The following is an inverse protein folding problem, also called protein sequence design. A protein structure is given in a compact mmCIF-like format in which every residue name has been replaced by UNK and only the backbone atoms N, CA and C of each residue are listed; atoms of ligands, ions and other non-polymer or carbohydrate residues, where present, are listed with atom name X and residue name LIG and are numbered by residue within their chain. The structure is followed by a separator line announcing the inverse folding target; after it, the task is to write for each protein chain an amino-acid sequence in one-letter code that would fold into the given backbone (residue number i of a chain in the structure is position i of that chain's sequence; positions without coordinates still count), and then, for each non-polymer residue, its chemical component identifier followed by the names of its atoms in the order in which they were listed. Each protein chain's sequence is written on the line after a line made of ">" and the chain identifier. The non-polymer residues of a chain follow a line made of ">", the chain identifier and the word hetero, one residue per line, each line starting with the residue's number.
data_IF_606698430223
#
_entry.id   IF_606698430223
#
_cell.length_a   1.000
_cell.length_b   1.000
_cell.length_c   1.000
_cell.angle_alpha   90.00
_cell.angle_beta   90.00
_cell.angle_gamma   90.00
#
_symmetry.space_group_name_H-M   'P 1'
#
loop_
_entity.id
_entity.type
_entity.pdbx_description
1 polymer ?
#
# COMPACT_ATOMS: atom_id res chain seq x y z
N UNK A 1 -4.63 -1.62 -12.76
CA UNK A 1 -4.07 -1.05 -11.66
C UNK A 1 -3.61 -2.35 -10.68
N UNK A 2 -2.57 -3.06 -10.40
CA UNK A 2 -2.49 -3.69 -9.61
C UNK A 2 -1.88 -3.10 -8.17
N UNK A 3 -1.51 -2.18 -7.91
CA UNK A 3 -0.81 -1.24 -6.83
C UNK A 3 -2.07 -1.83 -5.33
N UNK A 4 -1.77 -2.17 -4.13
CA UNK A 4 -2.40 -2.09 -3.00
C UNK A 4 -3.70 -1.16 -2.47
N UNK A 5 -4.08 -1.60 -1.83
CA UNK A 5 -5.70 -0.58 -1.47
C UNK A 5 -5.67 0.07 -0.16
N UNK A 6 -5.13 1.32 0.26
CA UNK A 6 -4.57 1.64 1.96
C UNK A 6 -5.97 1.51 2.31
N UNK A 7 -6.51 1.14 3.77
CA UNK A 7 -7.49 1.84 4.69
C UNK A 7 -7.49 1.77 5.32
N UNK A 8 -8.53 2.76 6.46
CA UNK A 8 -8.77 2.92 7.64
C UNK A 8 -9.75 2.68 7.97
N UNK A 9 -10.48 2.40 8.83
CA UNK A 9 -11.42 1.92 9.64
C UNK A 9 -12.58 3.39 10.03
N UNK A 10 -13.72 2.99 10.58
CA UNK A 10 -14.77 4.11 10.88
C UNK A 10 -14.05 5.16 11.56
N UNK A 11 -12.91 5.39 12.31
CA UNK A 11 -12.55 6.16 13.12
C UNK A 11 -11.35 6.61 12.64
N UNK A 12 -11.05 6.35 11.28
CA UNK A 12 -9.87 6.51 10.66
C UNK A 12 -8.55 6.00 11.61
N UNK A 13 -8.59 4.94 12.12
CA UNK A 13 -7.67 4.68 12.04
C UNK A 13 -6.83 3.86 11.32
N UNK A 14 -5.16 3.70 10.58
CA UNK A 14 -5.12 2.97 9.78
C UNK A 14 -4.91 1.61 9.71
N UNK A 15 -5.13 0.65 8.58
CA UNK A 15 -5.23 -0.57 9.05
C UNK A 15 -4.21 -1.26 7.71
N UNK A 16 -3.64 -2.60 7.85
CA UNK A 16 -2.73 -3.39 6.56
C UNK A 16 -3.28 -2.97 5.04
N UNK A 17 -2.76 -2.40 4.48
CA UNK A 17 -2.62 -2.18 3.23
C UNK A 17 -3.73 -3.78 2.51
N UNK A 18 -4.98 -3.69 2.43
CA UNK A 18 -5.37 -5.08 0.93
C UNK A 18 -5.14 -5.17 -0.62
N UNK A 19 -5.32 -6.24 -0.88
CA UNK A 19 -5.62 -6.94 -2.04
C UNK A 19 -6.90 -6.10 -2.72
N UNK A 20 -6.39 -5.45 -4.11
CA UNK A 20 -7.09 -4.54 -4.76
C UNK A 20 -8.92 -5.52 -5.06
N UNK A 21 -8.88 -6.88 -5.47
CA UNK A 21 -10.09 -7.22 -4.95
C UNK A 21 -10.80 -7.80 -4.26
N UNK A 22 -10.05 -7.68 -3.07
CA UNK A 22 -10.34 -7.62 -1.45
C UNK A 22 -11.24 -6.39 -1.71
N UNK A 23 -10.58 -5.06 -1.45
CA UNK A 23 -11.39 -3.73 -1.67
C UNK A 23 -12.54 -3.36 -2.77
N UNK A 24 -12.48 -3.67 -3.44
CA UNK A 24 -13.74 -4.06 -4.42
C UNK A 24 -14.60 -4.38 -4.26
N UNK A 25 -14.50 -5.80 -3.07
CA UNK A 25 -15.76 -6.76 -2.40
C UNK A 25 -16.45 -5.80 -1.28
N UNK A 26 -15.74 -4.92 -0.85
CA UNK A 26 -16.07 -4.39 0.58
C UNK A 26 -16.72 -3.33 0.15
N UNK A 27 -16.32 -2.51 -1.53
CA UNK A 27 -17.51 -1.18 -2.10
C UNK A 27 -18.64 -1.86 -2.70
N UNK A 28 -18.38 -2.79 -2.77
CA UNK A 28 -19.82 -3.77 -3.63
C UNK A 28 -20.51 -3.90 -2.39
N UNK A 29 -20.36 -4.58 -1.33
CA UNK A 29 -20.78 -4.51 -0.46
C UNK A 29 -21.51 -3.77 0.57
N UNK A 30 -20.96 -2.15 0.54
CA UNK A 30 -21.41 -0.97 1.39
C UNK A 30 -20.67 -1.19 2.05
N UNK A 31 -19.65 -1.96 2.51
CA UNK A 31 -18.86 -2.36 4.15
C UNK A 31 -17.62 -1.05 4.05
N UNK A 32 -17.60 -0.40 3.12
CA UNK A 32 -16.32 0.22 2.73
C UNK A 32 -16.87 1.48 1.92
N UNK A 33 -16.06 3.04 1.99
CA UNK A 33 -16.30 4.02 1.03
C UNK A 33 -15.19 4.46 0.42
N UNK A 34 -15.04 4.79 -0.38
CA UNK A 34 -13.37 5.61 -1.22
C UNK A 34 -13.40 7.19 0.04
N UNK A 35 -12.15 7.17 0.17
CA UNK A 35 -11.49 8.14 0.71
C UNK A 35 -10.66 9.09 -0.54
N UNK A 36 -11.49 10.12 -0.97
CA UNK A 36 -10.92 11.23 -2.32
C UNK A 36 -9.63 11.87 -1.46
N UNK A 37 -9.21 12.42 -2.14
CA UNK A 37 -7.89 13.52 -2.32
C UNK A 37 -6.53 12.93 -1.93
N UNK A 38 -6.20 11.84 -2.19
CA UNK A 38 -5.23 11.15 -1.97
C UNK A 38 -4.12 11.08 -2.76
N UNK A 39 -2.99 10.36 -3.20
CA UNK A 39 -2.28 10.29 -4.37
C UNK A 39 -2.50 8.57 -4.65
N UNK A 40 -2.91 7.80 -4.06
CA UNK A 40 -3.50 6.58 -3.72
C UNK A 40 -4.65 5.84 -3.48
N UNK A 41 -5.04 4.84 -3.82
CA UNK A 41 -6.60 4.50 -3.37
C UNK A 41 -6.76 4.30 -1.99
N UNK A 42 -7.75 5.01 -1.49
CA UNK A 42 -7.57 4.82 0.18
C UNK A 42 -9.07 4.45 1.00
N UNK A 43 -9.67 3.40 1.46
CA UNK A 43 -10.69 3.23 1.38
C UNK A 43 -11.28 3.41 3.02
N UNK A 44 -12.24 4.04 3.66
CA UNK A 44 -12.71 3.88 4.85
C UNK A 44 -13.51 2.92 5.15
N UNK A 45 -13.68 2.18 6.29
CA UNK A 45 -14.50 0.98 6.49
C UNK A 45 -15.84 1.20 7.33
N UNK A 46 -16.48 0.90 7.07
CA UNK A 46 -18.37 1.63 7.57
C UNK A 46 -18.21 0.93 9.38
N UNK A 47 -17.27 0.54 9.73
CA UNK A 47 -17.14 -0.16 11.25
C UNK A 47 -15.58 0.40 11.93
N UNK A 48 -15.47 0.37 12.99
CA UNK A 48 -14.02 0.24 13.31
C UNK A 48 -13.64 -1.01 14.14
N UNK A 49 -12.33 -1.13 14.51
CA UNK A 49 -11.57 -2.72 14.31
C UNK A 49 -11.52 -2.10 15.79
N UNK A 50 -11.76 -2.83 17.04
CA UNK A 50 -11.21 -2.37 18.61
C UNK A 50 -9.77 -2.05 18.61
N UNK A 51 -9.23 -3.58 18.31
CA UNK A 51 -7.75 -3.76 18.36
C UNK A 51 -7.19 -4.12 16.63
N UNK A 52 -6.80 -3.09 16.18
CA UNK A 52 -6.22 -3.49 14.64
C UNK A 52 -4.69 -3.71 14.65
N UNK A 53 -4.20 -4.90 14.82
CA UNK A 53 -2.96 -5.65 14.65
C UNK A 53 -2.36 -5.45 13.17
N UNK A 54 -0.87 -4.44 13.30
CA UNK A 54 0.16 -3.90 12.33
C UNK A 54 0.29 -4.91 12.04
N UNK A 55 0.98 -5.23 11.00
CA UNK A 55 2.26 -6.40 10.93
C UNK A 55 3.58 -5.70 10.67
N UNK A 56 4.67 -6.47 11.18
CA UNK A 56 5.88 -5.51 10.47
C UNK A 56 6.03 -5.79 9.10
N UNK A 57 6.40 -4.16 8.43
CA UNK A 57 6.76 -4.50 7.44
C UNK A 57 8.51 -4.10 6.87
N UNK A 58 8.82 -4.84 6.26
CA UNK A 58 10.54 -5.05 5.69
C UNK A 58 10.47 -3.79 4.51
N UNK A 59 11.71 -2.88 4.41
CA UNK A 59 12.17 -2.46 3.79
C UNK A 59 13.11 -3.21 2.88
N UNK A 60 13.14 -3.60 1.89
CA UNK A 60 14.19 -4.15 1.25
C UNK A 60 14.98 -2.95 0.32
N UNK A 61 16.32 -2.56 0.01
CA UNK A 61 16.67 -1.69 -0.52
C UNK A 61 17.86 -2.68 -1.44
N UNK A 62 17.69 -2.69 -3.19
CA UNK A 62 18.60 -3.57 -3.72
C UNK A 62 19.21 -2.56 -4.56
N UNK A 63 20.39 -2.19 -4.76
CA UNK A 63 21.40 -1.41 -5.75
C UNK A 63 21.23 -1.90 -7.18
N UNK A 64 21.39 -1.65 -8.08
CA UNK A 64 22.07 -1.93 -9.49
C UNK A 64 22.45 -0.70 -9.94
N UNK A 65 23.46 -1.26 -10.91
CA UNK A 65 24.54 0.10 -12.00
C UNK A 65 24.08 1.44 -11.52
N UNK A 66 22.43 1.96 -12.10
CA UNK A 66 22.03 2.84 -12.21
C UNK A 66 20.73 3.28 -11.63
N UNK A 67 20.38 2.15 -10.80
CA UNK A 67 19.03 1.85 -10.54
C UNK A 67 18.51 1.05 -8.76
N UNK A 68 18.30 2.32 -7.69
CA UNK A 68 17.55 1.73 -6.58
C UNK A 68 16.45 0.99 -7.18
N UNK A 69 15.97 -0.32 -6.01
CA UNK A 69 15.01 -1.27 -6.48
C UNK A 69 14.53 -0.92 -4.80
N UNK A 70 13.50 -0.29 -4.50
CA UNK A 70 12.69 -0.12 -3.03
C UNK A 70 11.71 -1.26 -2.55
N UNK A 71 11.80 -2.18 -2.31
CA UNK A 71 10.74 -3.59 -1.99
C UNK A 71 9.97 -3.50 -0.73
N UNK A 72 9.12 -3.01 -0.27
CA UNK A 72 8.12 -2.82 0.59
C UNK A 72 7.57 -4.47 1.01
N UNK A 73 7.76 -5.16 1.91
CA UNK A 73 7.57 -6.53 2.47
C UNK A 73 6.36 -6.17 3.62
N UNK A 74 5.14 -7.16 3.69
CA UNK A 74 4.54 -7.29 4.73
C UNK A 74 4.47 -8.54 5.44
N UNK A 75 4.66 -8.89 6.43
CA UNK A 75 4.35 -10.39 7.22
C UNK A 75 2.81 -11.21 7.14
N UNK A 76 2.70 -11.55 6.25
CA UNK A 76 1.49 -12.82 6.01
C UNK A 76 1.63 -13.66 7.13
N UNK A 77 0.39 -14.42 7.23
CA UNK A 77 0.38 -15.40 8.33
C UNK A 77 1.11 -16.90 7.86
N UNK A 78 1.30 -17.02 6.99
CA UNK A 78 1.97 -17.82 6.05
C UNK A 78 3.43 -17.60 4.72
N UNK A 79 2.92 -16.10 3.97
CA UNK A 79 3.89 -16.13 3.41
C UNK A 79 4.58 -14.27 3.38
N UNK A 80 5.40 -14.09 2.73
CA UNK A 80 5.63 -12.74 3.12
C UNK A 80 4.58 -12.01 1.56
N UNK A 81 4.21 -10.77 1.99
CA UNK A 81 3.63 -9.77 0.63
C UNK A 81 4.15 -8.52 0.20
N UNK A 82 4.56 -8.81 -0.98
CA UNK A 82 4.65 -7.94 -1.49
C UNK A 82 3.82 -6.48 -1.58
N UNK A 83 4.17 -5.39 -1.01
CA UNK A 83 3.20 -4.26 -0.51
C UNK A 83 3.49 -2.92 -1.47
N UNK A 84 4.63 -2.31 -1.54
CA UNK A 84 5.00 -1.67 -2.76
C UNK A 84 6.31 -1.92 -3.40
N UNK A 85 6.81 -1.95 -4.78
CA UNK A 85 7.46 -1.85 -5.20
C UNK A 85 7.86 -0.48 -6.42
N UNK A 86 8.90 -0.01 -5.95
CA UNK A 86 9.37 1.58 -6.32
C UNK A 86 10.85 1.51 -7.32
N UNK A 87 11.12 1.57 -8.53
CA UNK A 87 12.08 2.01 -8.97
C UNK A 87 12.83 3.31 -8.95
N UNK A 88 13.80 3.27 -8.67
CA UNK A 88 14.16 4.88 -8.48
C UNK A 88 15.31 4.67 -9.50
N UNK A 89 15.49 5.59 -10.54
CA UNK A 89 16.64 5.68 -11.60
C UNK A 89 18.00 7.01 -10.31
N UNK A 90 19.10 6.34 -10.21
CA UNK A 90 20.22 7.05 -9.73
C UNK A 90 20.75 7.85 -10.93
N UNK A 91 20.83 7.61 -11.88
CA UNK A 91 21.61 8.88 -12.62
C UNK A 91 21.24 10.57 -12.39
N UNK A 92 22.45 11.01 -12.05
CA UNK A 92 22.16 12.41 -11.79
C UNK A 92 22.58 13.22 -12.75
N UNK A 93 23.03 12.76 -14.14
CA UNK A 93 23.95 13.40 -15.42
C UNK A 93 22.23 13.77 -16.14
N UNK A 94 21.19 12.68 -16.43
CA UNK A 94 20.08 13.27 -16.75
C UNK A 94 19.63 14.33 -16.40
N UNK A 95 19.82 15.32 -17.03
CA UNK A 95 19.30 17.13 -17.12
C UNK A 95 17.23 16.67 -17.13
N UNK A 96 17.17 17.98 -16.02
CA UNK A 96 15.54 17.82 -15.56
C UNK A 96 14.80 17.86 -16.92
N UNK A 97 14.44 17.12 -17.34
CA UNK A 97 13.07 17.44 -18.40
C UNK A 97 11.66 17.18 -17.68
N UNK A 98 11.81 18.19 -17.50
CA UNK A 98 9.89 18.28 -17.17
C UNK A 98 9.44 18.36 -18.39
#
# INVERSE_FOLDING_TARGET
>A
MSGLVFVCDADGTPLMPMAPAHARRLLQRGQAVRRPHHAFTVLQLTKSIPTPVLRPVTLTITIHMYTAELLLTAAGRAHLHDVCRILVDLRTDLGWRL
#
